data_IF_241080473057
#
_entry.id   IF_241080473057
#
_cell.length_a   1.000
_cell.length_b   1.000
_cell.length_c   1.000
_cell.angle_alpha   90.00
_cell.angle_beta   90.00
_cell.angle_gamma   90.00
#
_symmetry.space_group_name_H-M   'P 1'
#
loop_
_entity.id
_entity.type
_entity.pdbx_description
1 polymer ?
#
# COMPACT_ATOMS: atom_id res chain seq x y z
N UNK A 1 21.53 -63.10 36.25
CA UNK A 1 21.54 -64.09 34.80
C UNK A 1 20.46 -63.05 34.19
N UNK A 2 20.47 -62.54 32.95
CA UNK A 2 20.33 -62.69 31.68
C UNK A 2 19.05 -62.74 31.32
N UNK A 3 18.09 -61.98 30.85
CA UNK A 3 19.04 -61.22 29.47
C UNK A 3 17.78 -62.31 27.85
N UNK A 4 17.58 -61.54 26.96
CA UNK A 4 16.66 -61.59 25.92
C UNK A 4 15.21 -61.33 26.01
N UNK A 5 14.91 -60.66 25.04
CA UNK A 5 15.42 -59.46 23.56
C UNK A 5 13.77 -59.79 22.72
N UNK A 6 13.76 -58.67 21.77
CA UNK A 6 12.40 -58.80 20.62
C UNK A 6 11.39 -58.37 21.38
N UNK A 7 10.90 -57.04 20.37
CA UNK A 7 10.89 -57.01 18.92
C UNK A 7 11.01 -54.51 19.31
N UNK A 8 11.61 -54.13 18.14
CA UNK A 8 11.31 -53.10 18.37
C UNK A 8 10.00 -52.13 17.77
N UNK A 9 9.53 -51.60 18.38
CA UNK A 9 8.01 -50.97 17.58
C UNK A 9 8.71 -49.84 17.25
N UNK A 10 8.94 -49.78 16.00
CA UNK A 10 8.80 -48.42 15.31
C UNK A 10 7.42 -47.67 15.37
N UNK A 11 7.82 -46.48 16.28
CA UNK A 11 6.24 -45.55 16.09
C UNK A 11 6.32 -44.17 15.22
N UNK A 12 6.37 -45.00 14.13
CA UNK A 12 5.52 -44.25 12.86
C UNK A 12 5.31 -42.74 13.85
N UNK A 13 5.47 -41.26 13.06
CA UNK A 13 5.43 -40.31 13.77
C UNK A 13 4.04 -39.74 12.62
N UNK A 14 3.20 -40.00 13.36
CA UNK A 14 1.55 -39.25 12.97
C UNK A 14 1.64 -37.58 12.33
N UNK A 15 0.99 -38.73 10.73
CA UNK A 15 0.59 -37.42 10.20
C UNK A 15 0.17 -35.98 10.69
N UNK A 16 0.63 -35.09 10.76
CA UNK A 16 -0.07 -33.47 10.75
C UNK A 16 0.07 -32.63 9.41
N UNK A 17 -0.81 -32.46 8.92
CA UNK A 17 -1.26 -31.05 7.78
C UNK A 17 -0.54 -29.93 8.89
N UNK A 18 0.87 -29.96 8.20
CA UNK A 18 1.52 -28.37 8.80
C UNK A 18 1.76 -28.11 7.44
N UNK A 19 1.08 -26.43 7.43
CA UNK A 19 1.67 -25.77 6.16
C UNK A 19 3.09 -25.77 5.87
N UNK A 20 3.41 -25.82 4.72
CA UNK A 20 4.69 -25.25 4.59
C UNK A 20 4.80 -23.65 4.68
N UNK A 21 5.84 -23.30 5.89
CA UNK A 21 6.20 -22.12 5.69
C UNK A 21 7.87 -21.82 5.10
N UNK A 22 8.02 -20.52 4.96
CA UNK A 22 9.28 -20.00 4.29
C UNK A 22 10.63 -19.86 5.38
N UNK A 23 11.53 -20.13 5.29
CA UNK A 23 12.45 -19.78 6.29
C UNK A 23 13.83 -19.04 5.51
N UNK A 24 14.56 -18.34 6.34
CA UNK A 24 16.25 -17.84 5.85
C UNK A 24 17.20 -18.16 6.49
N UNK A 25 17.60 -18.58 5.90
CA UNK A 25 19.27 -19.28 6.13
C UNK A 25 19.84 -18.06 7.20
N UNK A 26 20.16 -18.23 8.53
CA UNK A 26 20.96 -17.55 8.77
C UNK A 26 22.39 -17.87 8.98
N UNK A 27 23.02 -18.73 8.49
CA UNK A 27 24.42 -19.07 8.20
C UNK A 27 24.45 -20.12 7.51
N UNK A 28 25.40 -20.50 6.72
CA UNK A 28 25.89 -21.19 5.55
C UNK A 28 25.94 -22.49 6.37
N UNK A 29 25.42 -23.50 5.74
CA UNK A 29 25.56 -25.02 5.84
C UNK A 29 25.57 -25.62 4.73
N UNK A 30 26.96 -26.65 5.10
CA UNK A 30 27.06 -27.92 4.21
C UNK A 30 26.67 -29.33 4.61
N UNK A 31 26.04 -29.50 3.78
CA UNK A 31 25.77 -31.51 4.22
C UNK A 31 26.42 -32.30 4.78
N UNK A 32 26.45 -32.77 5.62
CA UNK A 32 27.40 -34.01 6.30
C UNK A 32 26.71 -35.25 5.49
N UNK A 33 25.97 -35.48 4.72
CA UNK A 33 25.15 -36.69 4.30
C UNK A 33 24.44 -36.19 2.99
N UNK A 34 24.37 -37.36 2.50
CA UNK A 34 23.23 -37.06 1.13
C UNK A 34 21.61 -36.88 1.22
N UNK A 35 21.12 -36.52 2.68
CA UNK A 35 19.84 -36.90 3.34
C UNK A 35 19.68 -35.20 3.52
N UNK A 36 20.77 -34.28 3.58
CA UNK A 36 20.94 -32.98 3.62
C UNK A 36 20.76 -31.95 3.17
N UNK A 37 20.08 -30.50 3.22
CA UNK A 37 20.46 -30.16 2.23
C UNK A 37 21.45 -28.68 2.66
N UNK A 38 22.56 -28.35 1.98
CA UNK A 38 23.33 -27.92 2.11
C UNK A 38 22.52 -26.24 1.45
N UNK A 39 23.32 -25.16 2.07
CA UNK A 39 22.40 -23.95 1.36
C UNK A 39 23.44 -22.56 1.82
N UNK A 40 23.74 -21.85 1.54
CA UNK A 40 24.51 -20.30 1.95
C UNK A 40 23.24 -19.31 2.77
N UNK A 41 24.21 -18.38 3.86
CA UNK A 41 23.25 -17.02 4.50
C UNK A 41 22.45 -16.58 3.70
N UNK A 42 21.08 -15.45 3.84
CA UNK A 42 20.32 -15.23 3.21
C UNK A 42 19.35 -16.47 2.07
N UNK A 43 19.78 -17.25 1.97
CA UNK A 43 19.29 -18.18 0.91
C UNK A 43 17.55 -18.48 1.99
N UNK A 44 16.40 -18.23 0.65
CA UNK A 44 15.04 -19.38 1.64
C UNK A 44 14.65 -20.50 1.10
N UNK A 45 14.82 -20.88 1.84
CA UNK A 45 13.89 -22.42 2.09
C UNK A 45 12.99 -22.70 2.72
N UNK A 46 12.18 -23.68 2.35
CA UNK A 46 10.26 -24.43 2.58
C UNK A 46 10.71 -25.24 3.58
N UNK A 47 10.35 -25.20 4.69
CA UNK A 47 10.36 -26.31 5.51
C UNK A 47 8.80 -26.91 5.85
N UNK A 48 9.00 -27.89 5.15
CA UNK A 48 7.65 -28.88 5.43
C UNK A 48 7.14 -29.39 6.26
N UNK A 49 7.81 -29.94 7.09
CA UNK A 49 8.23 -30.68 8.21
C UNK A 49 9.03 -30.50 9.20
N UNK A 50 8.18 -30.23 10.86
CA UNK A 50 9.28 -29.69 11.85
C UNK A 50 9.57 -31.47 12.13
N UNK A 51 10.59 -32.45 11.97
CA UNK A 51 11.27 -34.06 11.89
C UNK A 51 11.18 -34.07 13.91
N UNK A 52 12.15 -33.11 13.89
CA UNK A 52 12.76 -32.84 15.48
C UNK A 52 13.20 -31.72 16.04
N UNK A 53 13.67 -31.47 16.93
CA UNK A 53 13.86 -30.07 17.61
C UNK A 53 15.16 -29.37 17.19
N UNK A 54 16.36 -30.12 16.43
CA UNK A 54 17.16 -30.11 15.57
C UNK A 54 17.06 -30.28 13.88
N UNK A 55 15.94 -31.04 13.24
CA UNK A 55 16.14 -31.61 12.01
C UNK A 55 14.55 -31.40 11.73
N UNK A 56 14.73 -30.43 10.28
CA UNK A 56 13.50 -29.97 10.20
C UNK A 56 13.54 -30.98 8.48
N UNK A 57 12.60 -31.08 7.76
CA UNK A 57 12.41 -31.47 6.76
C UNK A 57 11.81 -30.81 5.55
N UNK A 58 12.62 -30.25 4.47
CA UNK A 58 12.50 -28.70 3.55
C UNK A 58 12.60 -29.43 2.11
N UNK A 59 12.59 -28.05 1.74
CA UNK A 59 13.09 -28.38 0.29
C UNK A 59 13.85 -27.08 -0.48
N UNK A 60 14.62 -26.77 -0.86
CA UNK A 60 15.42 -25.86 -1.79
C UNK A 60 15.48 -26.14 -3.20
N UNK A 61 15.12 -25.18 -3.90
CA UNK A 61 15.47 -25.72 -5.47
C UNK A 61 15.02 -26.92 -6.32
N UNK A 62 13.72 -27.10 -5.46
CA UNK A 62 13.39 -28.59 -6.11
C UNK A 62 13.71 -29.93 -5.96
N UNK A 63 15.01 -30.04 -4.82
CA UNK A 63 15.87 -30.82 -3.55
C UNK A 63 15.21 -30.74 -2.23
N UNK A 64 14.94 -32.15 -1.67
CA UNK A 64 14.13 -32.00 -0.78
C UNK A 64 15.00 -32.69 0.00
N UNK A 65 15.46 -32.72 1.51
CA UNK A 65 16.24 -32.93 2.43
C UNK A 65 16.31 -32.34 3.68
N UNK A 66 16.68 -32.65 4.77
CA UNK A 66 17.10 -32.19 6.29
C UNK A 66 17.81 -30.86 6.08
N UNK A 67 17.34 -29.87 7.07
CA UNK A 67 17.66 -28.59 7.36
C UNK A 67 17.82 -28.50 8.84
N UNK A 68 18.95 -27.55 9.37
CA UNK A 68 19.15 -28.18 10.68
C UNK A 68 18.79 -27.02 11.36
N UNK A 69 17.69 -26.39 12.11
CA UNK A 69 17.24 -25.69 12.92
C UNK A 69 17.52 -24.40 13.18
N UNK A 70 18.63 -24.96 14.29
CA UNK A 70 19.33 -23.42 14.27
C UNK A 70 20.64 -22.78 13.18
N UNK A 71 20.06 -23.28 12.14
CA UNK A 71 20.76 -22.25 10.58
C UNK A 71 19.83 -21.50 9.98
N UNK A 72 18.23 -21.85 10.63
CA UNK A 72 17.20 -21.00 10.17
C UNK A 72 16.57 -19.99 10.84
N UNK A 73 15.50 -19.08 10.25
CA UNK A 73 15.04 -18.62 11.10
C UNK A 73 13.84 -18.34 10.62
N UNK A 74 12.52 -17.72 10.96
CA UNK A 74 11.31 -17.61 10.12
C UNK A 74 11.45 -16.48 9.33
N UNK A 75 11.27 -16.64 7.71
CA UNK A 75 11.47 -15.55 7.23
C UNK A 75 10.61 -14.99 7.76
N UNK A 76 10.76 -13.23 7.76
CA UNK A 76 9.64 -12.49 7.81
C UNK A 76 8.55 -12.44 6.02
N UNK A 77 8.24 -13.36 6.44
CA UNK A 77 7.07 -13.74 5.22
C UNK A 77 7.66 -12.61 4.20
N UNK A 78 6.87 -12.81 2.93
CA UNK A 78 6.55 -12.14 1.94
C UNK A 78 4.76 -12.27 2.07
N UNK A 79 4.40 -11.37 3.48
CA UNK A 79 3.45 -10.64 3.85
C UNK A 79 3.75 -9.60 2.67
N UNK A 80 2.87 -9.23 2.30
CA UNK A 80 2.31 -8.55 1.22
C UNK A 80 3.04 -7.03 2.24
N UNK A 81 3.43 -6.33 2.25
CA UNK A 81 3.93 -5.22 3.20
C UNK A 81 3.11 -4.90 4.38
N UNK A 82 2.55 -5.27 5.28
CA UNK A 82 1.08 -5.07 5.75
C UNK A 82 0.96 -3.64 5.57
N UNK A 83 0.06 -3.58 5.14
CA UNK A 83 -0.70 -2.33 4.43
C UNK A 83 -1.28 -1.55 5.62
N UNK A 84 0.09 -0.89 6.76
CA UNK A 84 0.43 -0.36 7.69
C UNK A 84 -0.55 1.07 8.17
N UNK A 85 -0.97 1.35 6.60
CA UNK A 85 -1.29 2.77 6.51
C UNK A 85 -2.51 2.84 6.00
N UNK A 86 -3.53 1.16 6.04
CA UNK A 86 -4.70 1.00 5.86
C UNK A 86 -5.35 1.99 4.68
N UNK A 87 -4.88 1.96 3.21
CA UNK A 87 -4.33 2.64 2.19
C UNK A 87 -6.17 2.17 1.48
N UNK A 88 -6.61 1.08 1.50
CA UNK A 88 -7.76 0.24 1.17
C UNK A 88 -9.05 0.80 1.33
N UNK A 89 -9.02 0.72 3.36
CA UNK A 89 -9.93 1.35 4.07
C UNK A 89 -9.96 2.65 4.08
N UNK A 90 -8.98 3.84 3.71
CA UNK A 90 -8.81 5.13 3.85
C UNK A 90 -9.96 5.58 2.47
N UNK A 91 -9.03 4.96 1.12
CA UNK A 91 -9.18 5.04 -0.08
C UNK A 91 -10.89 4.65 -0.25
N UNK A 92 -11.23 3.29 0.22
CA UNK A 92 -12.62 3.01 0.44
C UNK A 92 -13.72 4.07 0.82
N UNK A 93 -13.10 4.58 2.08
CA UNK A 93 -14.39 5.40 2.80
C UNK A 93 -14.33 6.67 1.89
N UNK A 94 -13.61 7.24 1.70
CA UNK A 94 -13.65 8.53 0.37
C UNK A 94 -13.95 8.31 -1.33
N UNK A 95 -14.02 6.92 -1.32
CA UNK A 95 -14.86 6.94 -2.03
C UNK A 95 -16.36 6.73 -2.11
N UNK A 96 -17.06 6.75 -0.70
CA UNK A 96 -18.69 6.98 -0.75
C UNK A 96 -18.83 8.62 -0.80
N UNK A 97 -19.78 9.38 -0.85
CA UNK A 97 -20.26 10.46 -1.36
C UNK A 97 -20.48 10.97 0.29
N UNK A 98 -21.02 10.25 1.33
CA UNK A 98 -21.03 10.57 2.12
C UNK A 98 -19.80 11.61 2.92
N UNK A 99 -18.45 11.33 3.14
CA UNK A 99 -17.50 12.56 3.51
C UNK A 99 -17.84 13.75 2.54
N UNK A 100 -17.35 13.08 1.41
CA UNK A 100 -17.65 14.57 0.42
C UNK A 100 -18.85 15.23 1.16
N UNK A 101 -19.56 14.90 1.30
CA UNK A 101 -20.83 15.40 1.28
C UNK A 101 -20.49 16.46 2.77
N UNK A 102 -20.23 15.74 3.39
CA UNK A 102 -19.83 16.23 5.14
C UNK A 102 -19.42 17.49 4.87
N UNK A 103 -17.91 17.41 3.92
CA UNK A 103 -17.07 18.40 3.34
C UNK A 103 -17.61 19.42 2.83
N UNK A 104 -18.41 19.29 1.96
CA UNK A 104 -18.97 20.18 0.64
C UNK A 104 -20.11 21.23 1.68
N UNK A 105 -20.76 20.43 2.33
CA UNK A 105 -21.84 21.38 3.30
C UNK A 105 -20.81 22.22 4.28
N UNK A 106 -19.82 21.92 4.28
CA UNK A 106 -19.34 22.73 5.24
C UNK A 106 -18.95 24.46 4.77
N UNK A 107 -20.15 25.31 5.27
CA UNK A 107 -20.13 26.41 4.56
C UNK A 107 -18.61 27.19 4.86
N UNK A 108 -18.19 27.07 5.96
CA UNK A 108 -17.07 28.34 6.93
C UNK A 108 -15.58 27.71 5.41
N UNK A 109 -15.43 26.22 5.72
CA UNK A 109 -14.66 25.53 4.97
C UNK A 109 -14.38 26.11 3.39
N UNK A 110 -15.67 25.87 2.80
CA UNK A 110 -15.77 25.74 1.11
C UNK A 110 -15.28 27.42 1.34
N UNK A 111 -16.30 28.40 2.05
CA UNK A 111 -15.82 29.78 2.17
C UNK A 111 -14.52 30.51 1.48
N UNK A 112 -13.89 29.53 2.53
CA UNK A 112 -12.21 30.13 3.21
C UNK A 112 -11.44 29.82 1.84
N UNK A 113 -11.76 28.61 1.30
CA UNK A 113 -10.98 28.03 -0.28
C UNK A 113 -11.39 28.87 -1.39
N UNK A 114 -12.96 29.26 -1.41
CA UNK A 114 -12.93 29.99 -2.26
C UNK A 114 -12.97 31.45 -2.62
N UNK A 115 -12.85 31.92 -1.18
CA UNK A 115 -11.94 33.05 -1.02
C UNK A 115 -10.58 33.32 -1.54
N UNK A 116 -9.89 32.55 -1.02
CA UNK A 116 -8.16 32.11 -1.62
C UNK A 116 -8.22 32.69 -3.00
N UNK A 117 -9.01 31.91 -3.84
CA UNK A 117 -8.98 31.93 -5.40
C UNK A 117 -9.60 32.75 -5.66
N UNK A 118 -10.40 33.68 -5.19
CA UNK A 118 -11.48 34.47 -5.75
C UNK A 118 -10.21 35.84 -5.62
N UNK A 119 -9.33 36.08 -4.39
CA UNK A 119 -8.59 36.78 -4.33
C UNK A 119 -7.24 37.02 -5.09
N UNK A 120 -6.57 36.04 -5.24
CA UNK A 120 -5.31 35.41 -6.41
C UNK A 120 -5.94 35.14 -7.72
N UNK A 121 -6.94 35.26 -7.87
CA UNK A 121 -7.24 35.13 -9.35
C UNK A 121 -6.64 35.23 -10.40
N UNK A 122 -6.34 36.60 -10.42
CA UNK A 122 -5.18 37.49 -11.62
C UNK A 122 -3.84 36.52 -11.32
N UNK A 123 -3.31 36.11 -9.93
CA UNK A 123 -2.24 35.46 -10.24
C UNK A 123 -1.67 34.13 -10.84
N UNK A 124 -2.95 33.39 -10.73
CA UNK A 124 -3.50 32.03 -11.13
C UNK A 124 -4.12 32.06 -12.56
N UNK A 125 -3.94 33.68 -13.49
CA UNK A 125 -3.84 33.34 -14.86
C UNK A 125 -3.00 32.87 -15.33
N UNK A 126 -3.39 32.02 -16.44
CA UNK A 126 -1.82 31.51 -16.84
C UNK A 126 -0.93 29.96 -15.98
N UNK A 127 -1.52 30.26 -14.98
CA UNK A 127 -0.64 29.02 -14.15
C UNK A 127 -1.04 27.71 -14.59
N UNK A 128 -0.03 26.84 -14.52
CA UNK A 128 -0.98 25.74 -13.80
C UNK A 128 -0.99 25.15 -12.61
N UNK A 129 -2.04 24.44 -12.08
CA UNK A 129 -2.31 24.26 -11.11
C UNK A 129 -2.40 22.85 -10.50
N UNK A 130 -1.97 22.46 -9.80
CA UNK A 130 -2.26 20.94 -9.08
C UNK A 130 -3.00 21.06 -7.85
N UNK A 131 -4.25 20.07 -7.97
CA UNK A 131 -5.21 20.04 -6.98
C UNK A 131 -4.96 18.81 -6.27
N UNK A 132 -4.46 18.45 -5.50
CA UNK A 132 -4.15 17.08 -4.60
C UNK A 132 -4.78 16.85 -3.97
N UNK A 133 -5.70 15.22 -3.55
CA UNK A 133 -6.75 14.60 -3.01
C UNK A 133 -8.03 15.47 -3.27
N UNK A 134 -8.06 15.55 -4.78
CA UNK A 134 -9.05 16.60 -5.39
C UNK A 134 -10.88 16.41 -5.10
N UNK A 135 -11.07 15.00 -4.61
CA UNK A 135 -12.19 14.43 -3.92
C UNK A 135 -13.19 14.67 -5.31
N UNK A 136 -14.00 15.44 -5.23
CA UNK A 136 -15.02 15.60 -5.81
C UNK A 136 -14.87 17.44 -6.89
N UNK A 137 -13.72 17.25 -6.55
CA UNK A 137 -13.38 18.67 -7.40
C UNK A 137 -13.20 19.66 -7.02
N UNK A 138 -14.13 20.22 -6.12
CA UNK A 138 -14.46 21.81 -6.21
C UNK A 138 -13.36 22.82 -5.81
N UNK A 139 -12.61 22.65 -5.40
CA UNK A 139 -11.31 23.46 -5.66
C UNK A 139 -10.71 23.85 -6.99
N UNK A 140 -10.38 22.72 -8.03
CA UNK A 140 -10.58 22.69 -9.02
C UNK A 140 -11.31 23.26 -9.81
N UNK A 141 -12.69 23.23 -9.76
CA UNK A 141 -13.75 24.11 -10.02
C UNK A 141 -13.83 25.45 -9.74
N UNK A 142 -13.39 25.79 -8.63
CA UNK A 142 -13.40 27.49 -8.14
C UNK A 142 -11.91 27.89 -8.94
N UNK A 143 -10.75 27.23 -9.02
CA UNK A 143 -10.08 27.52 -10.00
C UNK A 143 -10.06 28.17 -11.74
N UNK A 144 -10.91 26.33 -12.20
CA UNK A 144 -11.19 27.06 -13.48
C UNK A 144 -12.17 28.36 -13.80
N UNK A 145 -12.93 28.29 -12.88
CA UNK A 145 -14.16 29.36 -12.95
C UNK A 145 -14.00 30.48 -12.65
N UNK A 146 -12.69 30.89 -11.65
CA UNK A 146 -12.85 32.20 -11.29
C UNK A 146 -11.95 33.16 -11.61
N UNK A 147 -10.15 31.82 -11.83
CA UNK A 147 -9.22 32.75 -12.45
C UNK A 147 -8.38 32.13 -13.52
N UNK A 148 -9.11 31.33 -14.23
CA UNK A 148 -8.69 30.90 -16.17
C UNK A 148 -6.69 30.58 -15.81
N UNK A 149 -7.05 29.49 -15.11
CA UNK A 149 -5.57 28.84 -15.29
C UNK A 149 -5.53 28.30 -16.62
N UNK A 150 -3.90 28.05 -16.91
CA UNK A 150 -3.51 27.65 -18.49
C UNK A 150 -4.20 26.07 -18.14
N UNK A 151 -3.91 25.23 -17.25
CA UNK A 151 -4.73 23.84 -16.78
C UNK A 151 -4.65 23.86 -15.38
N UNK A 152 -5.36 22.87 -14.96
CA UNK A 152 -5.80 22.16 -13.75
C UNK A 152 -5.33 20.58 -13.74
N UNK A 153 -4.71 19.79 -12.57
CA UNK A 153 -4.25 18.77 -12.64
C UNK A 153 -4.98 18.57 -11.26
N UNK A 154 -6.16 17.56 -11.64
CA UNK A 154 -6.78 17.30 -10.24
C UNK A 154 -6.70 15.78 -10.10
N UNK A 155 -5.67 15.51 -9.10
CA UNK A 155 -5.73 14.25 -8.81
C UNK A 155 -6.68 13.61 -7.47
N UNK A 156 -7.15 12.46 -7.58
CA UNK A 156 -7.64 11.90 -6.61
C UNK A 156 -7.24 10.37 -6.96
N UNK A 157 -6.96 9.49 -5.48
CA UNK A 157 -7.25 8.22 -5.50
C UNK A 157 -7.99 7.71 -5.24
N UNK A 158 -8.88 7.88 -4.89
CA UNK A 158 -10.50 6.92 -4.71
C UNK A 158 -10.83 6.76 -6.11
N UNK A 159 -12.20 6.27 -6.06
CA UNK A 159 -13.24 5.96 -7.05
C UNK A 159 -14.23 7.13 -6.97
N UNK A 160 -13.94 8.48 -6.58
CA UNK A 160 -14.61 9.76 -6.44
C UNK A 160 -14.14 10.48 -7.98
N UNK A 161 -12.86 10.28 -7.95
CA UNK A 161 -12.65 10.75 -9.55
C UNK A 161 -12.97 10.39 -10.38
N UNK A 162 -13.84 9.52 -10.59
CA UNK A 162 -14.77 8.82 -11.95
C UNK A 162 -15.98 9.56 -12.49
N UNK A 163 -16.35 9.78 -10.64
CA UNK A 163 -17.52 10.99 -10.30
C UNK A 163 -16.94 12.47 -11.07
N UNK A 164 -16.11 12.84 -10.53
CA UNK A 164 -14.88 14.28 -10.24
C UNK A 164 -15.09 14.67 -11.83
N UNK A 165 -14.29 13.29 -12.76
CA UNK A 165 -14.49 13.63 -14.42
C UNK A 165 -15.65 14.18 -15.34
N UNK A 166 -16.83 13.58 -14.93
CA UNK A 166 -17.91 13.78 -14.95
C UNK A 166 -18.53 15.11 -14.66
N UNK A 167 -18.12 15.63 -13.41
CA UNK A 167 -18.57 17.20 -12.90
C UNK A 167 -17.66 17.99 -13.47
N UNK A 168 -16.70 17.94 -14.37
CA UNK A 168 -15.20 18.75 -14.57
C UNK A 168 -16.14 18.78 -16.41
N UNK A 169 -16.96 17.65 -16.50
CA UNK A 169 -17.71 17.77 -18.06
C UNK A 169 -18.70 18.09 -17.95
N UNK A 170 -19.36 17.95 -17.55
CA UNK A 170 -20.94 18.81 -17.41
C UNK A 170 -20.95 20.04 -16.95
N UNK A 171 -19.84 21.04 -16.49
CA UNK A 171 -19.37 22.03 -16.00
C UNK A 171 -18.61 22.76 -17.31
N UNK A 172 -18.49 22.13 -18.65
CA UNK A 172 -18.20 22.81 -19.22
C UNK A 172 -16.11 22.89 -19.16
N UNK A 173 -15.53 22.69 -17.97
CA UNK A 173 -14.04 22.60 -17.88
C UNK A 173 -12.92 21.46 -18.63
N UNK A 174 -13.53 20.61 -19.18
CA UNK A 174 -12.93 19.19 -19.92
C UNK A 174 -11.84 19.63 -20.64
N UNK A 175 -11.72 21.21 -21.14
CA UNK A 175 -10.36 21.40 -21.83
C UNK A 175 -9.51 22.37 -20.81
N UNK A 176 -9.68 22.57 -19.60
CA UNK A 176 -9.03 22.95 -18.47
C UNK A 176 -8.43 22.09 -17.82
N UNK A 177 -8.91 20.93 -16.85
CA UNK A 177 -9.52 20.28 -15.88
C UNK A 177 -8.89 18.83 -16.34
N UNK A 178 -7.94 18.30 -15.77
CA UNK A 178 -7.44 16.56 -16.59
C UNK A 178 -7.58 16.32 -14.88
N UNK A 179 -8.27 15.41 -14.73
CA UNK A 179 -8.72 14.38 -13.50
C UNK A 179 -7.98 13.40 -13.69
N UNK A 180 -7.05 12.94 -12.70
CA UNK A 180 -6.82 11.85 -12.57
C UNK A 180 -6.48 10.84 -11.09
N UNK A 181 -6.88 9.42 -11.84
CA UNK A 181 -7.71 8.78 -10.85
C UNK A 181 -6.15 7.92 -9.99
N UNK A 182 -5.34 8.35 -9.22
CA UNK A 182 -4.08 7.85 -9.06
C UNK A 182 -3.43 8.49 -7.60
N UNK A 183 -2.62 7.99 -6.68
CA UNK A 183 -1.90 8.62 -5.83
C UNK A 183 -1.44 9.45 -6.57
N UNK A 184 -1.15 10.80 -5.38
CA UNK A 184 -0.19 11.74 -5.93
C UNK A 184 1.23 11.44 -6.11
N UNK A 185 1.61 10.13 -5.09
CA UNK A 185 2.85 10.09 -5.43
C UNK A 185 3.60 9.06 -6.50
N UNK A 186 2.31 8.61 -7.36
CA UNK A 186 2.43 7.71 -8.91
C UNK A 186 2.37 8.51 -9.89
N UNK A 187 1.76 9.52 -9.85
CA UNK A 187 1.04 10.29 -10.92
C UNK A 187 2.15 10.90 -11.49
N UNK A 188 2.49 10.23 -13.01
CA UNK A 188 3.17 11.43 -14.14
C UNK A 188 2.37 12.57 -14.65
N UNK A 189 2.92 14.10 -14.21
CA UNK A 189 1.85 15.02 -14.71
C UNK A 189 2.62 15.08 -16.16
N UNK A 190 2.18 16.05 -17.10
CA UNK A 190 3.11 16.68 -18.36
C UNK A 190 3.89 17.87 -17.83
N UNK A 191 3.85 17.65 -16.52
CA UNK A 191 5.47 19.23 -16.75
C UNK A 191 5.28 19.32 -15.00
N UNK A 192 5.81 20.11 -14.43
CA UNK A 192 5.99 21.08 -13.38
C UNK A 192 4.74 22.03 -13.39
N UNK A 193 4.05 22.13 -12.08
CA UNK A 193 3.39 22.66 -12.05
C UNK A 193 3.37 24.25 -11.07
N UNK A 194 3.28 25.22 -10.92
CA UNK A 194 3.47 26.39 -10.60
C UNK A 194 2.83 26.73 -9.32
N UNK A 195 1.36 26.25 -9.27
CA UNK A 195 0.81 26.40 -7.75
C UNK A 195 0.42 24.85 -7.49
N UNK A 196 0.37 24.45 -6.27
CA UNK A 196 -0.39 23.13 -5.47
C UNK A 196 -1.33 23.68 -4.46
N UNK A 197 -2.57 23.66 -4.34
CA UNK A 197 -3.76 23.50 -3.49
C UNK A 197 -3.92 22.41 -3.08
N UNK A 198 -4.92 22.48 -1.70
CA UNK A 198 -4.79 20.91 -1.41
C UNK A 198 -5.73 21.08 -0.51
N UNK A 199 -6.91 20.21 -0.17
CA UNK A 199 -7.64 20.49 1.64
C UNK A 199 -6.96 18.86 2.49
N UNK A 200 -5.84 18.84 3.37
CA UNK A 200 -5.78 17.81 3.55
C UNK A 200 -5.92 17.69 5.23
N UNK A 201 -6.15 18.92 5.75
CA UNK A 201 -6.10 18.79 6.95
C UNK A 201 -7.27 17.91 7.55
N UNK A 202 -6.82 17.25 8.66
CA UNK A 202 -7.75 16.30 9.41
C UNK A 202 -7.88 16.88 10.98
N UNK A 203 -7.96 15.52 11.77
CA UNK A 203 -8.73 15.79 12.97
C UNK A 203 -7.11 16.56 13.98
N UNK A 204 -6.85 17.42 14.84
CA UNK A 204 -5.91 17.90 15.13
C UNK A 204 -5.03 18.01 14.15
N UNK A 205 -5.50 18.33 12.89
CA UNK A 205 -4.55 19.05 11.90
C UNK A 205 -3.75 18.41 11.40
N UNK A 206 -3.46 16.86 11.87
CA UNK A 206 -2.41 16.02 10.96
C UNK A 206 -3.18 14.59 11.11
N UNK A 207 -4.21 14.44 12.18
CA UNK A 207 -5.00 12.99 12.00
C UNK A 207 -5.67 13.32 10.47
N UNK A 208 -5.95 12.70 9.83
CA UNK A 208 -6.59 11.99 8.76
C UNK A 208 -7.51 11.00 9.92
N UNK A 209 -8.61 10.83 9.47
CA UNK A 209 -9.59 9.51 9.97
C UNK A 209 -8.87 8.24 9.87
N UNK A 210 -7.26 8.31 10.36
CA UNK A 210 -6.35 6.91 9.73
C UNK A 210 -5.38 7.79 8.98
N UNK A 211 -4.36 7.72 9.05
CA UNK A 211 -2.79 8.48 8.56
C UNK A 211 -2.87 8.37 7.43
N UNK A 212 -2.40 10.07 6.82
CA UNK A 212 -2.67 10.63 5.78
C UNK A 212 -1.32 10.38 5.06
N UNK A 213 -1.16 9.65 3.60
CA UNK A 213 0.42 9.14 2.82
C UNK A 213 0.90 10.56 2.18
N UNK A 214 0.13 11.66 2.22
CA UNK A 214 0.66 12.83 0.28
C UNK A 214 1.78 13.63 0.94
N UNK A 215 2.71 13.42 2.33
CA UNK A 215 3.99 14.12 1.82
C UNK A 215 5.44 13.79 2.67
N UNK A 216 5.31 12.17 1.74
CA UNK A 216 6.27 11.89 1.49
C UNK A 216 7.61 12.25 0.55
#
# INVERSE_FOLDING_TARGET
KVGEDEEEDDEDPVEGDAVPQEFVAIADYVATDGTQLSFRRGEKLLVLRRVTGAWWWGERGGRRGYIPAGYVEEGAGDSEPEDTWQDEEYFGSYGALKLHLEMLSDQPRMAAYHQVILRHRDFLEDKVVLDVGCGTGILSLFCAHEARPRAVYAVEASEMARHTERLVSSNGFADKITVFQQKVEDVALPGKVDVLVSEWMGTCLLVGEKTFPIWR
#
